data_IF_131176592038
#
_entry.id   IF_131176592038
#
_cell.length_a   1.000
_cell.length_b   1.000
_cell.length_c   1.000
_cell.angle_alpha   90.00
_cell.angle_beta   90.00
_cell.angle_gamma   90.00
#
_symmetry.space_group_name_H-M   'P 1'
#
loop_
_entity.id
_entity.type
_entity.pdbx_description
1 polymer ?
#
# COMPACT_ATOMS: atom_id res chain seq x y z
N UNK A 1 7.44 3.59 16.15
CA UNK A 1 7.24 5.24 16.28
C UNK A 1 6.94 5.32 14.67
N UNK A 2 5.89 6.23 14.19
CA UNK A 2 5.55 6.82 12.87
C UNK A 2 6.58 7.26 11.89
N UNK A 3 6.65 6.42 10.48
CA UNK A 3 7.91 6.98 9.78
C UNK A 3 7.36 7.81 9.06
N UNK A 4 5.70 7.19 8.18
CA UNK A 4 5.02 8.20 7.03
C UNK A 4 3.39 8.12 7.29
N UNK A 5 2.96 8.94 6.78
CA UNK A 5 1.24 8.93 6.93
C UNK A 5 1.12 9.23 5.40
N UNK A 6 0.56 8.28 4.89
CA UNK A 6 -0.37 8.27 3.46
C UNK A 6 -1.71 8.67 3.56
N UNK A 7 -2.07 9.49 2.73
CA UNK A 7 -3.73 9.87 2.72
C UNK A 7 -4.18 9.60 1.19
N UNK A 8 -4.95 8.79 1.05
CA UNK A 8 -5.75 8.84 -0.30
C UNK A 8 -7.12 9.20 -0.72
N UNK A 9 -7.14 10.36 -1.31
CA UNK A 9 -8.42 10.60 -1.95
C UNK A 9 -8.28 11.30 -3.29
N UNK A 10 -9.78 12.58 -3.11
CA UNK A 10 -10.16 13.10 -4.26
C UNK A 10 -9.75 14.32 -4.28
N UNK A 11 -9.31 15.24 -5.11
CA UNK A 11 -9.23 17.17 -4.82
C UNK A 11 -10.45 17.37 -4.91
N UNK A 12 -11.17 17.90 -4.12
CA UNK A 12 -12.75 18.31 -4.40
C UNK A 12 -12.82 20.39 -4.37
N UNK A 13 -13.18 20.73 -4.65
CA UNK A 13 -13.69 22.24 -4.63
C UNK A 13 -13.48 23.12 -3.44
N UNK A 14 -13.65 22.34 -2.12
CA UNK A 14 -13.20 23.06 -1.18
C UNK A 14 -12.27 22.68 -0.19
N UNK A 15 -11.38 21.31 -0.82
CA UNK A 15 -9.96 20.91 -0.20
C UNK A 15 -10.00 19.13 -1.07
N UNK A 16 -8.77 19.01 -0.42
CA UNK A 16 -8.39 17.58 -0.32
C UNK A 16 -9.35 16.61 0.58
N UNK A 17 -10.26 15.37 0.23
CA UNK A 17 -11.38 14.94 0.65
C UNK A 17 -10.40 13.15 1.05
N UNK A 18 -9.76 12.77 2.28
CA UNK A 18 -9.26 11.59 2.28
C UNK A 18 -10.02 10.69 2.40
N UNK A 19 -10.49 9.87 1.25
CA UNK A 19 -11.06 8.13 1.72
C UNK A 19 -10.39 7.25 2.61
N UNK A 20 -8.81 7.41 2.55
CA UNK A 20 -8.32 6.06 3.39
C UNK A 20 -7.02 6.53 3.93
N UNK A 21 -6.47 6.48 5.08
CA UNK A 21 -5.13 6.76 5.57
C UNK A 21 -4.62 5.83 5.80
N UNK A 22 -3.17 5.67 5.66
CA UNK A 22 -2.41 4.50 5.71
C UNK A 22 -0.74 5.36 7.28
N UNK A 23 -0.68 4.50 7.63
CA UNK A 23 0.28 4.87 8.59
C UNK A 23 1.66 3.56 8.75
N UNK A 24 2.68 4.16 8.11
CA UNK A 24 4.03 3.69 8.33
C UNK A 24 4.93 3.45 9.75
N UNK A 25 4.63 2.58 10.13
CA UNK A 25 5.21 2.58 11.62
C UNK A 25 6.55 1.43 11.77
N UNK A 26 6.97 1.93 12.61
CA UNK A 26 8.78 0.61 12.71
C UNK A 26 8.49 -0.57 13.51
N UNK A 27 7.54 0.01 14.76
CA UNK A 27 7.50 -1.36 16.05
C UNK A 27 6.15 -1.86 15.86
N UNK A 28 6.17 -3.37 16.25
CA UNK A 28 7.44 -3.79 16.63
C UNK A 28 8.39 -4.47 15.26
N UNK A 29 7.19 -4.31 14.00
CA UNK A 29 8.75 -4.75 12.75
C UNK A 29 7.67 -3.44 12.05
N UNK A 30 8.67 -3.01 10.76
CA UNK A 30 8.03 -1.74 9.99
C UNK A 30 6.78 -2.26 9.26
N UNK A 31 5.57 -1.85 9.32
CA UNK A 31 4.24 -1.80 8.96
C UNK A 31 3.29 -0.88 8.28
N UNK A 32 3.05 -1.11 7.38
CA UNK A 32 1.54 0.14 7.35
C UNK A 32 0.09 -0.35 7.78
N UNK A 33 0.09 0.30 8.51
CA UNK A 33 -1.64 0.18 9.04
C UNK A 33 -2.76 0.61 8.59
N UNK A 34 -3.68 0.73 8.03
CA UNK A 34 -4.94 1.10 7.37
C UNK A 34 -5.64 2.09 8.61
N UNK A 35 -6.42 3.13 8.78
CA UNK A 35 -7.52 3.87 9.15
C UNK A 35 -8.41 4.19 8.06
N UNK A 36 -9.56 3.96 8.20
CA UNK A 36 -10.65 4.53 7.43
C UNK A 36 -11.81 5.63 8.10
N UNK A 37 -12.52 6.32 7.33
CA UNK A 37 -13.33 7.32 8.23
C UNK A 37 -14.28 6.87 8.36
N UNK A 38 -15.06 6.51 10.03
CA UNK A 38 -15.98 6.32 10.71
C UNK A 38 -16.98 7.72 10.36
N UNK A 39 -17.84 7.21 9.03
CA UNK A 39 -18.95 8.23 8.72
C UNK A 39 -19.87 8.28 9.79
N UNK A 40 -19.77 7.46 10.89
CA UNK A 40 -20.87 8.18 12.23
C UNK A 40 -20.12 8.96 12.98
N UNK A 41 -18.96 9.47 13.25
CA UNK A 41 -18.56 9.51 14.34
C UNK A 41 -17.49 10.71 14.27
N UNK A 42 -16.95 10.69 12.19
CA UNK A 42 -16.32 11.88 11.84
C UNK A 42 -15.02 11.37 12.17
N UNK A 43 -14.53 10.41 12.98
CA UNK A 43 -13.12 9.93 13.53
C UNK A 43 -12.13 8.49 12.28
N UNK A 44 -11.40 8.79 12.80
CA UNK A 44 -10.81 7.15 11.78
C UNK A 44 -10.22 6.61 12.97
N UNK A 45 -10.63 5.16 12.23
CA UNK A 45 -10.77 3.76 13.26
C UNK A 45 -9.81 3.21 12.07
N UNK A 46 -8.38 2.36 13.15
CA UNK A 46 -7.96 1.25 12.76
C UNK A 46 -8.56 0.64 12.10
N UNK A 47 -8.45 -0.28 10.65
CA UNK A 47 -9.71 -1.42 9.92
C UNK A 47 -9.09 -3.06 10.55
N UNK A 48 -7.99 -2.86 11.60
CA UNK A 48 -7.08 -3.91 11.69
C UNK A 48 -6.09 -4.80 10.83
N UNK A 49 -5.81 -4.07 9.65
CA UNK A 49 -5.51 -4.68 8.59
C UNK A 49 -3.89 -4.20 8.79
N UNK A 50 -2.75 -4.85 8.67
CA UNK A 50 -1.30 -4.60 9.19
C UNK A 50 -0.78 -5.23 7.56
N UNK A 51 0.22 -4.71 7.39
CA UNK A 51 0.92 -4.89 5.68
C UNK A 51 2.82 -5.18 7.09
N UNK A 52 3.70 -5.99 6.86
CA UNK A 52 4.63 -6.04 7.26
C UNK A 52 5.95 -5.73 5.82
N UNK A 53 6.82 -4.82 6.42
CA UNK A 53 7.55 -4.56 4.60
C UNK A 53 9.11 -4.20 5.17
N UNK A 54 9.46 -4.10 4.04
CA UNK A 54 11.25 -3.81 4.35
C UNK A 54 11.11 -2.26 3.89
N UNK A 55 11.67 -1.54 4.97
CA UNK A 55 11.63 -0.09 5.00
C UNK A 55 12.87 0.23 3.49
N UNK A 56 13.77 -0.32 3.09
CA UNK A 56 14.46 -1.19 2.25
C UNK A 56 13.93 -1.07 0.50
N UNK A 57 12.64 -1.46 0.65
CA UNK A 57 11.93 -1.88 -0.75
C UNK A 57 11.71 -0.44 -1.35
N UNK A 58 11.95 -1.07 -2.37
CA UNK A 58 11.74 0.08 -3.50
C UNK A 58 10.18 0.18 -4.35
N UNK A 59 9.44 -1.24 -3.46
CA UNK A 59 8.12 -1.15 -4.13
C UNK A 59 7.46 -0.45 -2.85
N UNK A 60 7.84 0.00 -1.14
CA UNK A 60 7.09 0.48 -0.07
C UNK A 60 5.99 0.77 -0.47
N UNK A 61 5.38 1.61 -1.60
CA UNK A 61 4.04 2.45 -1.89
C UNK A 61 3.06 1.81 -2.90
N UNK A 62 3.89 0.91 -3.61
CA UNK A 62 3.77 0.55 -4.88
C UNK A 62 2.43 -0.88 -3.87
N UNK A 63 3.34 -1.45 -3.20
CA UNK A 63 2.50 -2.92 -2.48
C UNK A 63 1.65 -2.16 -1.64
N UNK A 64 1.57 -1.12 -1.11
CA UNK A 64 0.51 -0.63 0.07
C UNK A 64 -0.70 -0.34 -1.05
N UNK A 65 -0.41 0.08 -2.38
CA UNK A 65 -1.94 0.11 -3.17
C UNK A 65 -2.41 -0.97 -3.49
N UNK A 66 -1.10 -2.19 -3.96
CA UNK A 66 -1.54 -3.29 -4.18
C UNK A 66 -2.11 -4.23 -3.03
N UNK A 67 -2.06 -3.56 -1.61
CA UNK A 67 -2.87 -4.19 -0.79
C UNK A 67 -3.96 -3.87 0.05
N UNK A 68 -4.00 -2.18 -0.08
CA UNK A 68 -5.31 -1.66 0.70
C UNK A 68 -5.88 -0.78 -0.81
N UNK A 69 -5.51 -0.96 -1.68
CA UNK A 69 -5.90 0.27 -2.53
C UNK A 69 -6.14 -0.04 -4.26
N UNK A 70 -6.63 -1.50 -3.95
CA UNK A 70 -6.69 -2.56 -5.12
C UNK A 70 -8.13 -1.93 -6.46
N UNK A 71 -9.27 -1.66 -5.42
CA UNK A 71 -9.99 -0.94 -6.09
C UNK A 71 -10.41 0.16 -6.29
N UNK A 72 -9.33 0.91 -6.08
CA UNK A 72 -9.08 2.02 -6.98
C UNK A 72 -7.65 2.19 -8.08
N UNK A 73 -7.55 1.09 -7.75
CA UNK A 73 -6.09 1.00 -9.37
C UNK A 73 -7.18 0.71 -10.47
N UNK A 74 -6.63 1.79 -11.54
CA UNK A 74 -6.86 1.73 -12.79
C UNK A 74 -7.16 0.35 -13.61
N UNK A 75 -6.39 -0.43 -13.51
CA UNK A 75 -6.02 -1.66 -14.17
C UNK A 75 -6.96 -2.67 -13.12
N UNK A 76 -7.68 -2.86 -12.45
CA UNK A 76 -8.32 -3.74 -10.76
C UNK A 76 -8.00 -5.01 -11.74
N UNK A 77 -8.82 -5.13 -12.92
CA UNK A 77 -9.26 -6.57 -13.30
C UNK A 77 -8.12 -7.33 -13.62
N UNK A 78 -7.10 -6.52 -14.21
CA UNK A 78 -5.81 -7.07 -14.49
C UNK A 78 -4.97 -7.40 -13.34
N UNK A 79 -4.91 -6.74 -12.51
CA UNK A 79 -4.18 -6.83 -11.15
C UNK A 79 -4.67 -8.24 -10.47
N UNK A 80 -6.72 -8.27 -10.06
CA UNK A 80 -6.69 -9.16 -9.63
C UNK A 80 -6.19 -10.51 -10.23
N UNK A 81 -6.18 -10.65 -11.59
CA UNK A 81 -5.81 -11.93 -12.17
C UNK A 81 -4.50 -12.09 -11.97
N UNK A 82 -3.55 -10.82 -11.86
CA UNK A 82 -2.54 -11.33 -11.77
C UNK A 82 -1.74 -11.56 -10.35
N UNK A 83 -2.95 -11.49 -9.39
CA UNK A 83 -2.77 -11.34 -8.09
C UNK A 83 -3.11 -12.90 -7.34
N UNK A 84 -3.73 -13.41 -8.50
CA UNK A 84 -4.55 -14.55 -8.19
C UNK A 84 -3.77 -15.93 -7.54
N UNK A 85 -2.45 -15.99 -8.73
CA UNK A 85 -1.79 -17.21 -8.06
C UNK A 85 -1.18 -17.35 -6.79
N UNK A 86 -1.03 -15.95 -6.86
CA UNK A 86 -0.66 -15.79 -5.01
C UNK A 86 -1.87 -16.00 -3.91
N UNK A 87 -3.05 -15.82 -4.31
CA UNK A 87 -4.27 -15.73 -3.64
C UNK A 87 -4.34 -17.09 -3.38
N UNK A 88 -4.05 -17.83 -4.31
CA UNK A 88 -4.21 -19.82 -4.23
C UNK A 88 -3.40 -20.08 -3.00
N UNK A 89 -1.68 -19.80 -3.44
CA UNK A 89 -0.65 -20.03 -2.59
C UNK A 89 -0.86 -20.10 -0.97
N UNK A 90 -1.16 -19.10 -0.63
CA UNK A 90 -1.32 -18.75 0.76
C UNK A 90 -2.57 -19.32 1.35
N UNK A 91 -3.86 -19.96 0.75
CA UNK A 91 -4.58 -20.81 1.15
C UNK A 91 -4.29 -22.13 1.73
N UNK A 92 -3.33 -22.82 0.69
CA UNK A 92 -3.29 -24.26 0.89
C UNK A 92 -2.19 -24.36 1.92
N UNK A 93 -1.40 -23.12 3.01
CA UNK A 93 -0.84 -23.42 4.06
C UNK A 93 -1.79 -23.48 5.74
N UNK A 94 -2.32 -24.62 5.63
CA UNK A 94 -3.18 -24.00 7.33
C UNK A 94 -2.45 -24.03 8.37
N UNK A 95 -2.60 -22.59 8.76
CA UNK A 95 -1.86 -22.21 9.81
C UNK A 95 -1.96 -20.64 10.04
N UNK A 96 -2.20 -20.08 8.50
CA UNK A 96 -2.53 -18.44 8.85
C UNK A 96 -3.69 -17.99 8.71
N UNK A 97 -4.27 -17.24 10.14
CA UNK A 97 -5.58 -17.71 10.53
C UNK A 97 -6.51 -16.67 9.56
N UNK A 98 -7.79 -17.34 9.46
CA UNK A 98 -9.18 -16.35 9.73
C UNK A 98 -9.16 -15.38 8.92
N UNK A 99 -10.25 -15.85 7.87
CA UNK A 99 -11.09 -14.66 7.06
C UNK A 99 -10.40 -14.22 5.59
N UNK A 100 -10.96 -14.93 4.66
CA UNK A 100 -10.53 -15.02 3.26
C UNK A 100 -11.41 -13.57 2.75
N UNK A 101 -10.37 -12.53 2.48
CA UNK A 101 -10.16 -11.60 1.45
C UNK A 101 -9.39 -10.29 1.29
N UNK A 102 -8.16 -10.08 2.46
CA UNK A 102 -7.29 -9.09 2.84
C UNK A 102 -5.97 -9.39 3.85
N UNK A 103 -5.76 -10.93 3.83
CA UNK A 103 -4.69 -11.06 4.25
C UNK A 103 -3.34 -11.27 3.46
N UNK A 104 -3.72 -10.90 1.91
CA UNK A 104 -2.64 -11.08 0.97
C UNK A 104 -1.06 -10.72 1.01
N UNK A 105 -0.92 -9.99 1.64
CA UNK A 105 0.28 -9.20 1.51
C UNK A 105 1.35 -8.87 3.01
N UNK A 106 0.75 -9.57 3.91
CA UNK A 106 1.38 -9.67 5.44
C UNK A 106 2.92 -9.58 5.61
N UNK A 107 3.66 -10.17 4.75
CA UNK A 107 5.30 -10.42 4.44
C UNK A 107 5.50 -10.61 2.56
N UNK A 108 6.01 -9.29 2.01
CA UNK A 108 6.69 -9.65 0.87
C UNK A 108 7.97 -10.15 1.63
N UNK A 109 8.30 -10.38 2.89
CA UNK A 109 9.37 -11.30 3.15
C UNK A 109 9.20 -12.96 2.84
N UNK A 110 7.95 -13.51 3.00
CA UNK A 110 7.85 -14.56 2.56
C UNK A 110 7.76 -14.99 1.15
N UNK A 111 6.91 -14.22 0.34
CA UNK A 111 6.79 -14.74 -1.12
C UNK A 111 7.91 -14.36 -1.80
N UNK A 112 9.08 -13.71 -1.27
CA UNK A 112 10.62 -13.71 -2.23
C UNK A 112 11.19 -15.08 -2.17
N UNK A 113 10.87 -15.74 -0.98
CA UNK A 113 11.33 -17.28 -1.12
C UNK A 113 11.53 -17.93 -2.35
N UNK A 114 10.47 -17.94 -2.70
CA UNK A 114 9.58 -18.58 -3.70
C UNK A 114 9.31 -17.76 -4.96
N UNK A 115 10.19 -18.36 -6.39
CA UNK A 115 10.72 -17.39 -7.14
C UNK A 115 9.46 -17.27 -8.33
N UNK A 116 8.31 -18.08 -8.54
CA UNK A 116 7.25 -18.33 -9.30
C UNK A 116 6.24 -17.00 -8.34
N UNK A 117 6.39 -16.77 -7.26
CA UNK A 117 5.42 -16.16 -6.65
C UNK A 117 5.93 -14.82 -6.47
N UNK A 118 7.21 -14.97 -6.71
CA UNK A 118 7.73 -13.24 -6.88
C UNK A 118 7.92 -12.98 -8.35
N UNK A 119 7.62 -13.95 -9.40
CA UNK A 119 7.45 -13.47 -10.58
C UNK A 119 5.74 -12.44 -10.72
N UNK A 120 4.57 -13.37 -10.30
CA UNK A 120 3.27 -13.13 -10.02
C UNK A 120 3.43 -11.48 -9.51
N UNK A 121 4.14 -11.55 -8.29
CA UNK A 121 3.89 -10.38 -7.49
C UNK A 121 4.86 -8.91 -8.16
N UNK A 122 5.80 -9.37 -9.07
CA UNK A 122 6.38 -8.31 -9.94
C UNK A 122 5.60 -8.27 -11.09
N UNK A 123 4.91 -8.84 -11.46
CA UNK A 123 3.95 -8.56 -12.73
C UNK A 123 2.95 -7.70 -12.16
N UNK A 124 2.83 -7.94 -11.02
CA UNK A 124 1.00 -6.96 -10.82
C UNK A 124 2.06 -5.22 -10.12
N UNK A 125 3.24 -5.76 -9.57
CA UNK A 125 3.63 -4.36 -9.42
C UNK A 125 3.79 -3.25 -10.66
N UNK A 126 4.69 -3.97 -11.54
CA UNK A 126 4.68 -2.97 -13.04
C UNK A 126 3.87 -2.24 -13.59
N UNK A 127 2.61 -3.65 -13.58
CA UNK A 127 1.08 -3.38 -13.93
C UNK A 127 0.76 -2.18 -13.08
N UNK A 128 0.73 -1.80 -11.69
CA UNK A 128 0.48 -0.74 -10.98
C UNK A 128 0.81 0.36 -11.23
N UNK A 129 1.95 0.12 -11.55
CA UNK A 129 3.52 1.40 -11.98
C UNK A 129 2.96 1.80 -13.23
N UNK A 130 2.84 1.07 -14.05
CA UNK A 130 2.42 1.33 -15.63
C UNK A 130 1.28 2.05 -16.16
N UNK A 131 -0.19 1.28 -15.40
CA UNK A 131 -1.08 1.63 -15.83
C UNK A 131 -2.11 2.53 -14.74
N UNK A 132 -1.58 3.03 -13.28
CA UNK A 132 -1.33 4.14 -12.99
C UNK A 132 -2.42 3.77 -11.06
N UNK A 133 -2.61 4.60 -10.71
CA UNK A 133 -3.58 4.78 -9.42
C UNK A 133 -4.81 6.38 -9.78
N UNK A 134 -5.75 5.32 -9.42
CA UNK A 134 -6.86 6.50 -9.93
C UNK A 134 -7.37 7.83 -8.84
N UNK A 135 -6.73 7.83 -7.37
CA UNK A 135 -6.76 8.70 -6.25
C UNK A 135 -5.69 9.63 -6.61
N UNK A 136 -6.01 10.75 -5.83
CA UNK A 136 -4.77 11.41 -5.40
C UNK A 136 -4.05 11.53 -4.38
N UNK A 137 -2.67 11.01 -3.69
CA UNK A 137 -1.67 11.05 -2.74
C UNK A 137 -1.21 11.88 -2.27
N UNK A 138 -1.25 12.27 -0.38
CA UNK A 138 -0.35 13.00 0.16
C UNK A 138 0.01 12.17 0.61
N UNK A 139 1.66 12.17 0.92
CA UNK A 139 2.22 11.73 1.50
C UNK A 139 3.36 12.57 2.48
N UNK A 140 2.99 12.42 3.99
CA UNK A 140 3.65 13.20 4.94
C UNK A 140 5.01 12.13 5.55
N UNK A 141 6.26 12.50 5.09
CA UNK A 141 7.60 11.38 6.08
C UNK A 141 7.61 12.37 7.39
N UNK A 142 7.89 11.36 8.21
CA UNK A 142 8.05 11.96 9.54
C UNK A 142 9.80 11.12 9.83
N UNK A 143 10.49 10.91 8.62
CA UNK A 143 11.80 10.04 8.61
C UNK A 143 12.29 10.42 7.64
N UNK A 144 13.31 11.50 8.34
CA UNK A 144 14.43 11.95 6.75
C UNK A 144 14.78 10.89 6.02
N UNK A 145 15.24 9.22 6.56
CA UNK A 145 15.81 8.76 6.13
C UNK A 145 15.16 7.86 5.10
N UNK A 146 13.77 8.18 4.85
CA UNK A 146 12.99 7.64 4.25
C UNK A 146 12.34 8.08 2.81
N UNK A 147 12.68 9.64 2.88
CA UNK A 147 12.23 10.38 1.88
C UNK A 147 12.46 9.96 0.79
N UNK A 148 13.79 10.39 0.14
CA UNK A 148 14.43 9.55 -1.12
C UNK A 148 13.67 8.77 -1.64
N UNK A 149 13.50 7.50 -0.73
CA UNK A 149 12.95 6.07 -1.42
C UNK A 149 11.48 6.22 -1.19
N UNK A 150 10.73 6.81 -0.43
CA UNK A 150 9.23 7.22 -0.98
C UNK A 150 8.91 8.49 -1.49
N UNK A 151 9.82 9.00 -1.74
CA UNK A 151 9.39 10.02 -3.25
C UNK A 151 10.17 9.28 -4.91
N UNK A 152 11.08 8.58 -4.51
CA UNK A 152 11.41 7.65 -6.01
C UNK A 152 9.81 6.34 -6.02
N UNK A 153 9.32 6.04 -5.13
CA UNK A 153 8.61 4.76 -5.15
C UNK A 153 7.39 5.85 -5.84
N UNK A 154 7.10 6.96 -5.13
CA UNK A 154 5.70 7.82 -5.73
C UNK A 154 5.94 8.00 -7.10
N UNK A 155 7.17 8.76 -8.06
CA UNK A 155 7.75 9.04 -8.84
C UNK A 155 7.33 7.67 -9.98
N UNK A 156 7.49 6.61 -9.64
CA UNK A 156 7.41 4.67 -10.31
C UNK A 156 6.05 5.19 -10.86
N UNK A 157 5.03 5.53 -10.34
CA UNK A 157 3.72 5.05 -10.63
C UNK A 157 3.41 6.22 -11.58
N UNK A 158 2.44 5.80 -12.88
CA UNK A 158 2.49 6.34 -14.15
C UNK A 158 0.89 7.28 -13.80
N UNK A 159 1.61 8.95 -14.12
CA UNK A 159 -0.17 9.44 -13.63
C UNK A 159 -0.24 9.64 -12.40
N UNK A 160 0.58 9.10 -11.58
CA UNK A 160 0.62 9.05 -9.47
C UNK A 160 0.40 11.18 -9.88
N UNK A 161 -0.97 11.29 -9.47
CA UNK A 161 -1.61 12.72 -8.58
C UNK A 161 -0.63 12.85 -7.19
N UNK A 162 0.37 13.41 -7.01
CA UNK A 162 0.65 13.25 -5.49
C UNK A 162 1.19 14.77 -5.02
N UNK A 163 1.36 14.73 -3.72
CA UNK A 163 1.67 16.16 -2.61
C UNK A 163 3.00 15.10 -1.77
N UNK A 164 3.81 15.73 -1.89
CA UNK A 164 4.99 15.00 -0.65
C UNK A 164 5.22 16.26 0.06
N UNK A 165 5.20 16.02 1.38
CA UNK A 165 5.68 16.96 2.66
C UNK A 165 7.04 15.65 3.35
N UNK A 166 8.01 16.61 3.69
CA UNK A 166 8.97 15.98 4.88
C UNK A 166 9.78 17.05 5.55
N UNK A 167 10.71 16.71 6.47
CA UNK A 167 10.88 17.30 6.99
C UNK A 167 12.28 17.85 7.01
N UNK A 168 13.01 17.96 5.24
CA UNK A 168 13.90 18.29 4.87
C UNK A 168 12.99 19.70 4.28
N UNK A 169 13.75 20.63 4.49
CA UNK A 169 13.02 22.06 3.94
C UNK A 169 13.36 22.04 2.07
#
# INVERSE_FOLDING_TARGET
MVLACMMWGRQEREGFSPEKILWLVDSPHPHWIETQKDNLKLDFKESGFRQFVSLSSRYLITDAMLMFGLNYANSKVKLVEALNPLRLAVRVNPGSYLGISHHFLGAPFELEQDEILREFLNSARKTLEEEGFGLSVVLISYSPYLEDLLLSNLERINGLSYKFYGDTP
#
